data_IF_989753224023
#
_entry.id   IF_989753224023
#
_cell.length_a   1.000
_cell.length_b   1.000
_cell.length_c   1.000
_cell.angle_alpha   90.00
_cell.angle_beta   90.00
_cell.angle_gamma   90.00
#
_symmetry.space_group_name_H-M   'P 1'
#
loop_
_entity.id
_entity.type
_entity.pdbx_description
1 polymer ?
#
# COMPACT_ATOMS: atom_id res chain seq x y z
N UNK A 1 -6.64 -7.58 12.21
CA UNK A 1 -7.59 -8.36 11.81
C UNK A 1 -7.18 -9.74 11.63
N UNK A 2 -7.94 -9.96 10.20
CA UNK A 2 -7.81 -11.54 9.39
C UNK A 2 -6.68 -11.53 8.36
N UNK A 3 -6.27 -10.24 8.47
CA UNK A 3 -4.93 -10.45 7.39
C UNK A 3 -3.66 -10.84 8.68
N UNK A 4 -3.58 -10.46 10.07
CA UNK A 4 -2.80 -10.91 10.98
C UNK A 4 -2.95 -12.14 11.19
N UNK A 5 -4.45 -12.85 11.60
CA UNK A 5 -4.30 -13.91 11.78
C UNK A 5 -3.92 -14.96 10.54
N UNK A 6 -4.17 -14.73 9.79
CA UNK A 6 -3.64 -15.46 7.91
C UNK A 6 -1.73 -14.76 7.87
N UNK A 7 -1.23 -14.17 8.29
CA UNK A 7 -0.13 -14.12 8.26
C UNK A 7 0.53 -13.91 9.73
N UNK A 8 0.16 -15.10 10.96
CA UNK A 8 0.99 -15.14 11.77
C UNK A 8 2.63 -15.25 12.01
N UNK A 9 3.31 -14.13 11.51
CA UNK A 9 4.93 -14.14 11.76
C UNK A 9 5.31 -14.27 13.16
N UNK A 10 5.52 -15.40 13.60
CA UNK A 10 6.35 -15.88 15.00
C UNK A 10 7.44 -15.05 14.70
N UNK A 11 8.02 -13.70 15.33
CA UNK A 11 8.92 -13.52 15.12
C UNK A 11 9.82 -13.98 16.75
N UNK A 12 10.80 -14.31 15.99
CA UNK A 12 12.24 -14.28 16.89
C UNK A 12 13.05 -13.42 16.09
N UNK A 13 13.97 -12.35 17.01
CA UNK A 13 14.56 -11.50 16.78
C UNK A 13 15.73 -11.80 15.71
N UNK A 14 15.72 -11.34 14.76
CA UNK A 14 16.42 -10.97 13.46
C UNK A 14 15.88 -11.21 12.66
N UNK A 15 15.01 -12.53 11.85
CA UNK A 15 14.97 -12.96 10.69
C UNK A 15 13.20 -13.05 10.67
N UNK A 16 12.18 -12.00 10.51
CA UNK A 16 10.87 -12.54 10.12
C UNK A 16 10.74 -12.51 8.31
N UNK A 17 10.53 -13.59 8.30
CA UNK A 17 10.25 -14.30 7.27
C UNK A 17 8.48 -13.96 6.97
N UNK A 18 8.49 -13.66 5.80
CA UNK A 18 6.77 -14.24 5.13
C UNK A 18 6.07 -15.06 5.56
N UNK A 19 4.44 -14.83 5.85
CA UNK A 19 4.27 -16.80 6.35
C UNK A 19 4.66 -17.26 4.08
N UNK A 20 4.01 -16.54 3.45
CA UNK A 20 4.66 -17.35 2.29
C UNK A 20 5.97 -17.90 2.17
N UNK A 21 6.95 -17.76 2.74
CA UNK A 21 8.15 -17.75 2.50
C UNK A 21 8.49 -19.76 2.88
N UNK A 22 8.51 -20.11 2.77
CA UNK A 22 7.90 -21.22 3.07
C UNK A 22 10.17 -22.64 2.79
N UNK A 23 9.73 -22.17 1.58
CA UNK A 23 11.52 -22.77 1.38
C UNK A 23 12.61 -21.89 2.13
N UNK A 24 13.37 -23.16 2.06
CA UNK A 24 14.67 -22.84 3.09
C UNK A 24 15.67 -21.85 2.41
N UNK A 25 15.52 -21.34 1.01
CA UNK A 25 16.16 -20.73 0.20
C UNK A 25 15.76 -19.25 0.14
N UNK A 26 14.53 -19.29 0.40
CA UNK A 26 13.82 -18.38 0.85
C UNK A 26 14.43 -17.25 1.92
N UNK A 27 14.10 -18.20 2.92
CA UNK A 27 14.63 -17.76 4.19
C UNK A 27 16.06 -17.56 4.46
N UNK A 28 16.82 -17.64 3.86
CA UNK A 28 18.15 -17.42 3.86
C UNK A 28 18.82 -16.66 2.91
N UNK A 29 17.90 -16.45 1.98
CA UNK A 29 18.10 -15.25 1.44
C UNK A 29 17.27 -13.82 1.71
N UNK A 30 15.85 -13.89 1.88
CA UNK A 30 14.82 -12.99 2.84
C UNK A 30 14.06 -12.89 1.50
N UNK A 31 14.28 -13.18 0.61
CA UNK A 31 13.46 -12.74 -0.61
C UNK A 31 12.15 -14.09 -1.31
N UNK A 32 10.96 -13.89 -1.68
CA UNK A 32 10.18 -15.05 -2.13
C UNK A 32 11.03 -15.47 -3.19
N UNK A 33 11.10 -16.47 -3.34
CA UNK A 33 11.32 -17.35 -4.95
C UNK A 33 10.45 -18.46 -5.42
N UNK A 34 9.12 -18.85 -4.77
CA UNK A 34 8.12 -18.97 -5.53
C UNK A 34 6.99 -17.88 -5.20
N UNK A 35 6.29 -18.84 -6.37
CA UNK A 35 4.68 -18.07 -6.21
C UNK A 35 4.38 -18.73 -4.97
N UNK A 36 3.15 -18.04 -4.07
CA UNK A 36 2.44 -18.64 -2.86
C UNK A 36 1.30 -18.14 -3.29
N UNK A 37 0.15 -19.23 -2.68
CA UNK A 37 -1.18 -18.67 -2.66
C UNK A 37 -1.96 -18.63 -1.10
N UNK A 38 -2.39 -17.91 -0.84
CA UNK A 38 -2.74 -17.33 0.86
C UNK A 38 -4.29 -17.05 0.32
N UNK A 39 -5.07 -17.72 1.66
CA UNK A 39 -6.85 -17.66 1.73
C UNK A 39 -7.02 -17.19 2.44
N UNK A 40 -8.25 -16.17 2.89
CA UNK A 40 -8.60 -15.57 4.34
C UNK A 40 -10.03 -14.90 3.76
N UNK A 41 -10.83 -15.16 4.66
CA UNK A 41 -12.07 -14.46 4.87
C UNK A 41 -12.03 -13.15 5.48
N UNK A 42 -12.85 -11.93 4.85
CA UNK A 42 -12.75 -10.66 4.80
C UNK A 42 -14.29 -10.03 4.26
N UNK A 43 -15.02 -9.51 5.74
CA UNK A 43 -16.44 -9.06 5.39
C UNK A 43 -17.25 -9.82 4.53
N UNK A 44 -16.98 -11.13 4.49
CA UNK A 44 -17.94 -11.81 3.83
C UNK A 44 -17.48 -12.89 2.55
N UNK A 45 -16.55 -11.92 1.90
CA UNK A 45 -15.44 -12.77 0.89
C UNK A 45 -14.61 -13.50 1.02
N UNK A 46 -14.40 -14.71 0.12
CA UNK A 46 -13.23 -14.96 -0.07
C UNK A 46 -11.90 -14.77 -0.82
N UNK A 47 -11.10 -14.15 -0.07
CA UNK A 47 -9.77 -13.30 -0.76
C UNK A 47 -8.48 -14.16 -1.12
N UNK A 48 -8.18 -14.38 -2.21
CA UNK A 48 -6.74 -15.40 -2.62
C UNK A 48 -6.07 -14.63 -2.56
N UNK A 49 -4.63 -14.42 -1.99
CA UNK A 49 -3.24 -13.85 -2.54
C UNK A 49 -2.69 -14.29 -2.98
N UNK A 50 -2.62 -14.24 -4.30
CA UNK A 50 -1.31 -14.60 -5.35
C UNK A 50 0.19 -13.91 -4.75
N UNK A 51 1.21 -14.35 -3.75
CA UNK A 51 2.84 -13.71 -3.83
C UNK A 51 3.15 -13.76 -4.93
N UNK A 52 3.88 -13.23 -5.06
CA UNK A 52 4.35 -12.90 -7.05
C UNK A 52 6.11 -12.78 -5.95
N UNK A 53 7.18 -13.64 -6.70
CA UNK A 53 8.81 -13.03 -6.55
C UNK A 53 8.75 -11.96 -6.94
N UNK A 54 9.42 -11.06 -6.49
CA UNK A 54 9.36 -9.48 -7.53
C UNK A 54 11.01 -9.58 -7.53
N UNK A 55 11.77 -10.37 -7.70
CA UNK A 55 13.36 -10.34 -8.41
C UNK A 55 13.10 -10.92 -9.70
N UNK A 56 14.08 -10.23 -10.79
CA UNK A 56 14.56 -9.91 -12.18
C UNK A 56 14.12 -12.12 -12.93
N UNK A 57 14.91 -12.70 -11.93
CA UNK A 57 14.73 -14.06 -12.33
C UNK A 57 13.69 -15.02 -12.00
N UNK A 58 12.75 -14.48 -11.42
CA UNK A 58 11.38 -15.19 -11.33
C UNK A 58 10.02 -14.46 -11.93
N UNK A 59 10.47 -13.83 -13.23
CA UNK A 59 9.18 -13.12 -14.09
C UNK A 59 8.46 -13.90 -14.93
N UNK A 60 8.79 -15.52 -15.20
CA UNK A 60 7.62 -16.21 -15.50
C UNK A 60 6.82 -17.20 -15.40
N UNK A 61 6.98 -17.04 -13.49
CA UNK A 61 6.26 -17.40 -12.51
C UNK A 61 5.00 -16.45 -12.44
N UNK A 62 5.52 -15.08 -12.17
CA UNK A 62 4.81 -14.17 -11.97
C UNK A 62 3.72 -13.58 -13.34
N UNK A 63 4.27 -13.87 -14.50
CA UNK A 63 3.31 -13.79 -15.28
C UNK A 63 2.06 -14.75 -15.57
N UNK A 64 2.69 -16.08 -15.05
CA UNK A 64 1.78 -17.18 -14.79
C UNK A 64 0.48 -17.09 -14.13
N UNK A 65 1.19 -16.41 -13.14
CA UNK A 65 0.38 -16.02 -11.59
C UNK A 65 -0.63 -14.72 -11.42
N UNK A 66 -0.26 -13.60 -12.42
CA UNK A 66 -1.18 -12.90 -12.84
C UNK A 66 -2.10 -13.41 -13.47
N UNK A 67 -2.17 -14.21 -14.44
CA UNK A 67 -3.44 -14.85 -15.49
C UNK A 67 -4.66 -15.41 -14.89
N UNK A 68 -4.09 -15.80 -13.66
CA UNK A 68 -5.18 -16.15 -12.55
C UNK A 68 -6.18 -14.74 -11.81
N UNK A 69 -5.20 -13.89 -12.02
CA UNK A 69 -5.72 -12.58 -11.02
C UNK A 69 -6.99 -11.96 -11.22
N UNK A 70 -8.02 -11.68 -10.47
CA UNK A 70 -9.08 -10.63 -10.88
C UNK A 70 -8.83 -9.24 -11.00
N UNK A 71 -7.28 -8.65 -10.02
CA UNK A 71 -6.67 -7.79 -10.10
C UNK A 71 -5.25 -7.73 -9.48
N UNK A 72 -4.53 -6.81 -9.76
CA UNK A 72 -3.01 -6.86 -9.08
C UNK A 72 -2.97 -5.60 -8.02
N UNK A 73 -2.09 -5.50 -6.82
CA UNK A 73 -1.28 -5.22 -5.87
C UNK A 73 -0.28 -4.29 -6.51
N UNK A 74 -0.19 -3.41 -6.90
CA UNK A 74 1.31 -3.00 -7.20
C UNK A 74 2.12 -2.41 -5.97
N UNK A 75 2.95 -3.09 -5.49
CA UNK A 75 3.67 -2.45 -4.22
C UNK A 75 5.23 -1.73 -4.66
N UNK A 76 5.03 -0.42 -4.12
CA UNK A 76 5.66 0.45 -4.25
C UNK A 76 6.64 0.65 -3.45
N UNK A 77 8.42 0.81 -3.19
CA UNK A 77 9.11 1.43 -1.90
C UNK A 77 8.31 3.05 -1.88
N UNK A 78 8.45 3.89 -1.32
CA UNK A 78 8.28 4.84 -0.68
C UNK A 78 9.85 5.73 -1.14
N UNK A 79 10.68 5.02 -0.95
CA UNK A 79 12.25 5.84 -0.82
C UNK A 79 12.66 5.41 -2.43
N UNK A 80 11.94 4.71 -3.57
CA UNK A 80 12.41 4.20 -4.74
C UNK A 80 11.87 4.43 -5.71
N UNK A 81 10.69 4.84 -5.18
CA UNK A 81 9.08 4.86 -6.56
C UNK A 81 9.76 3.74 -7.50
N UNK A 82 8.84 3.86 -8.87
CA UNK A 82 8.91 2.83 -9.59
C UNK A 82 10.16 1.90 -10.42
N UNK A 83 10.54 0.94 -10.02
CA UNK A 83 11.77 -0.07 -10.34
C UNK A 83 11.24 -1.00 -11.83
N UNK A 84 12.45 -0.80 -12.70
CA UNK A 84 11.74 -1.39 -13.47
C UNK A 84 11.48 -2.92 -14.08
N UNK A 85 11.49 -3.52 -12.57
CA UNK A 85 10.46 -4.85 -12.77
C UNK A 85 9.15 -4.49 -12.56
N UNK A 86 8.95 -3.46 -11.54
CA UNK A 86 7.42 -2.90 -12.15
C UNK A 86 6.78 -2.59 -12.98
N UNK A 87 7.69 -1.71 -14.08
CA UNK A 87 7.06 -1.56 -15.22
C UNK A 87 7.24 -2.42 -16.74
N UNK A 88 7.63 -3.70 -15.99
CA UNK A 88 7.69 -4.96 -16.97
C UNK A 88 5.88 -5.76 -16.68
N UNK A 89 6.19 -5.89 -15.45
CA UNK A 89 4.82 -6.65 -14.77
C UNK A 89 3.42 -5.31 -14.79
N UNK A 90 3.37 -4.64 -14.57
CA UNK A 90 2.39 -3.34 -14.57
C UNK A 90 2.06 -3.40 -16.38
N UNK A 91 2.82 -3.38 -17.50
CA UNK A 91 2.68 -3.30 -18.84
C UNK A 91 1.95 -4.88 -18.99
N UNK A 92 2.33 -5.92 -18.48
CA UNK A 92 1.40 -7.43 -18.67
C UNK A 92 -0.21 -7.35 -18.02
N UNK A 93 0.01 -6.24 -16.93
CA UNK A 93 -1.28 -5.76 -16.33
C UNK A 93 -2.15 -5.09 -17.57
N UNK A 94 -1.87 -4.51 -17.54
CA UNK A 94 -2.24 -3.94 -19.16
C UNK A 94 -2.92 -4.48 -20.19
N UNK A 95 -1.89 -5.26 -20.30
CA UNK A 95 -2.28 -5.85 -21.78
C UNK A 95 -3.14 -7.20 -21.71
N UNK A 96 -3.69 -7.23 -20.40
CA UNK A 96 -4.60 -8.47 -19.78
C UNK A 96 -5.78 -7.74 -19.00
N UNK A 97 -5.79 -6.58 -19.39
CA UNK A 97 -6.74 -5.47 -18.32
C UNK A 97 -6.62 -6.25 -17.17
N UNK A 98 -6.18 -5.96 -16.75
CA UNK A 98 -6.04 -6.79 -14.98
C UNK A 98 -6.07 -5.03 -14.22
N UNK A 99 -6.97 -4.65 -13.53
CA UNK A 99 -7.37 -3.93 -12.80
C UNK A 99 -6.01 -3.66 -11.88
N UNK A 100 -5.62 -2.40 -11.54
CA UNK A 100 -3.88 -2.51 -10.88
C UNK A 100 -4.34 -1.38 -9.37
N UNK A 101 -3.68 -1.80 -8.22
CA UNK A 101 -4.11 -0.75 -7.40
C UNK A 101 -2.42 -0.70 -6.77
N UNK A 102 -2.41 0.15 -6.16
CA UNK A 102 -1.07 0.48 -6.09
C UNK A 102 -0.90 0.70 -4.90
N UNK A 103 0.14 0.39 -4.22
CA UNK A 103 0.19 0.26 -2.73
C UNK A 103 1.55 0.97 -2.25
N UNK A 104 2.18 2.06 -1.57
CA UNK A 104 3.15 2.90 -1.79
C UNK A 104 3.46 2.68 -0.37
N UNK A 105 4.59 1.51 0.14
CA UNK A 105 5.13 0.61 1.34
C UNK A 105 6.07 1.46 1.71
N UNK A 106 6.81 1.43 3.10
CA UNK A 106 7.49 2.20 3.76
C UNK A 106 7.59 3.23 4.21
N UNK A 107 6.18 3.72 4.22
CA UNK A 107 6.43 5.39 4.66
C UNK A 107 6.96 5.33 6.16
N UNK A 108 7.01 4.53 7.21
CA UNK A 108 7.98 4.30 8.21
C UNK A 108 9.18 4.83 7.86
N UNK A 109 9.79 4.61 6.37
CA UNK A 109 11.17 4.76 6.65
C UNK A 109 11.27 6.44 5.82
N UNK A 110 12.68 6.60 5.47
CA UNK A 110 12.89 8.19 4.35
C UNK A 110 12.20 7.78 3.34
N UNK A 111 11.47 8.36 3.16
CA UNK A 111 10.40 8.47 1.81
C UNK A 111 10.68 9.73 0.68
N UNK A 112 10.07 9.41 -0.52
CA UNK A 112 10.28 10.97 -1.26
C UNK A 112 8.69 11.61 -0.97
N UNK A 113 8.68 12.25 -1.60
CA UNK A 113 7.72 13.77 -1.39
C UNK A 113 6.54 12.95 -1.73
N UNK A 114 5.26 12.78 -1.50
CA UNK A 114 3.96 11.96 -1.88
C UNK A 114 3.76 12.40 -3.48
N UNK A 115 3.48 14.23 -3.38
CA UNK A 115 3.47 14.15 -4.97
C UNK A 115 4.17 13.92 -5.91
N UNK A 116 5.16 14.06 -5.31
CA UNK A 116 6.38 13.40 -6.36
C UNK A 116 6.17 11.96 -6.72
N UNK A 117 6.07 11.22 -5.60
CA UNK A 117 5.67 9.53 -6.08
C UNK A 117 4.36 9.54 -6.85
N UNK A 118 3.49 10.52 -7.10
CA UNK A 118 2.16 10.40 -7.83
C UNK A 118 2.83 10.28 -9.29
N UNK A 119 3.35 11.31 -9.32
CA UNK A 119 4.10 12.23 -10.46
C UNK A 119 5.21 11.06 -11.17
N UNK A 120 5.77 10.74 -10.11
CA UNK A 120 6.62 9.30 -10.69
C UNK A 120 5.96 8.20 -11.36
N UNK A 121 4.83 8.15 -10.88
CA UNK A 121 3.56 6.94 -10.96
C UNK A 121 3.43 7.13 -12.32
N UNK A 122 2.75 8.26 -12.46
CA UNK A 122 2.33 8.83 -13.81
C UNK A 122 2.87 8.62 -15.12
N UNK A 123 4.40 9.52 -14.76
CA UNK A 123 5.64 9.48 -16.07
C UNK A 123 6.00 8.29 -16.57
N UNK A 124 5.87 7.55 -15.48
CA UNK A 124 6.83 6.11 -15.10
C UNK A 124 6.26 5.25 -16.31
N UNK A 125 4.78 5.13 -15.79
CA UNK A 125 3.93 4.10 -15.92
C UNK A 125 2.84 4.50 -17.09
N UNK A 126 2.75 5.82 -17.46
CA UNK A 126 1.40 6.21 -18.29
C UNK A 126 0.32 5.83 -17.51
N UNK A 127 -0.40 5.67 -16.76
CA UNK A 127 -1.56 5.53 -16.03
C UNK A 127 -1.70 6.94 -14.48
N UNK A 128 -3.05 7.22 -14.89
CA UNK A 128 -3.50 8.98 -13.62
C UNK A 128 -3.43 7.60 -12.64
N UNK A 129 -3.18 8.47 -11.51
CA UNK A 129 -3.45 8.20 -10.18
C UNK A 129 -4.38 8.83 -9.78
N UNK A 130 -5.21 8.22 -8.81
CA UNK A 130 -5.71 8.97 -7.64
C UNK A 130 -5.40 8.64 -6.21
N UNK A 131 -5.12 9.18 -5.36
CA UNK A 131 -4.62 8.83 -3.99
C UNK A 131 -6.48 8.93 -3.19
N UNK A 132 -6.27 7.74 -2.79
CA UNK A 132 -7.20 7.55 -1.69
C UNK A 132 -7.17 7.60 -0.58
N UNK A 133 -5.52 7.85 0.22
CA UNK A 133 -5.65 8.62 1.41
C UNK A 133 -4.20 9.01 1.14
N UNK A 134 -3.72 10.31 2.25
CA UNK A 134 -2.62 10.44 2.04
C UNK A 134 -1.88 10.24 3.56
N UNK A 135 -0.82 10.35 3.17
CA UNK A 135 0.38 9.86 4.41
C UNK A 135 0.40 11.31 5.50
N UNK A 136 0.52 10.73 6.81
CA UNK A 136 0.62 12.12 7.68
C UNK A 136 2.42 12.14 8.23
N UNK A 137 3.30 12.68 7.83
CA UNK A 137 4.16 12.32 8.19
C UNK A 137 5.34 11.54 7.07
N UNK A 138 6.66 10.89 7.19
CA UNK A 138 7.39 10.08 6.64
C UNK A 138 8.79 9.59 7.82
N UNK A 139 8.96 8.73 7.47
CA UNK A 139 9.54 7.96 8.16
C UNK A 139 9.70 7.91 9.59
N UNK A 140 10.64 8.11 10.93
CA UNK A 140 10.15 8.31 12.11
C UNK A 140 9.01 8.80 12.73
N UNK A 141 8.44 9.96 11.60
CA UNK A 141 7.18 10.58 12.10
C UNK A 141 5.79 10.31 11.16
N UNK A 142 5.94 9.24 10.49
CA UNK A 142 5.09 8.62 10.07
C UNK A 142 4.06 8.19 11.05
N UNK A 143 2.70 9.09 11.24
CA UNK A 143 2.03 8.46 12.32
C UNK A 143 0.61 8.33 11.99
N UNK A 144 0.50 8.52 10.30
CA UNK A 144 -1.28 8.43 10.45
C UNK A 144 -1.40 8.38 8.23
N UNK A 145 -2.72 8.40 8.47
CA UNK A 145 -3.37 8.51 6.96
C UNK A 145 -4.30 9.45 7.31
N UNK A 146 -4.68 10.19 6.15
CA UNK A 146 -6.02 11.12 5.89
C UNK A 146 -6.98 10.27 4.74
N UNK A 147 -7.81 9.39 5.56
CA UNK A 147 -8.77 8.85 4.16
C UNK A 147 -9.73 10.33 3.26
N UNK A 148 -9.64 10.55 1.78
CA UNK A 148 -10.06 11.02 1.23
C UNK A 148 -12.04 11.24 1.07
N UNK A 149 -12.13 10.22 0.31
CA UNK A 149 -13.63 9.67 0.29
C UNK A 149 -14.19 9.48 1.85
N UNK A 150 -13.89 9.25 3.07
CA UNK A 150 -14.77 9.79 3.95
C UNK A 150 -14.10 10.81 4.92
N UNK A 151 -13.89 11.92 4.54
CA UNK A 151 -12.40 12.74 4.72
C UNK A 151 -12.15 12.46 6.43
N UNK A 152 -11.23 11.43 7.06
CA UNK A 152 -10.92 10.59 7.93
C UNK A 152 -9.62 11.16 7.76
N UNK A 153 -9.19 11.59 9.32
CA UNK A 153 -7.48 11.18 9.75
C UNK A 153 -7.91 10.01 10.60
N UNK A 154 -7.25 8.78 10.24
CA UNK A 154 -6.71 7.75 11.15
C UNK A 154 -5.17 7.96 11.92
N UNK A 155 -4.76 8.70 13.01
CA UNK A 155 -3.50 8.50 13.79
C UNK A 155 -3.47 7.28 13.97
N UNK A 156 -2.08 6.60 13.98
CA UNK A 156 -1.78 4.98 14.53
C UNK A 156 -1.15 5.36 15.89
N UNK A 157 -1.31 4.89 16.77
CA UNK A 157 -0.62 4.96 17.98
C UNK A 157 0.46 3.56 18.40
N UNK A 158 1.32 3.32 19.13
CA UNK A 158 2.35 2.34 19.19
C UNK A 158 1.95 1.56 18.65
N UNK A 159 2.80 1.19 17.95
CA UNK A 159 2.96 -0.38 17.19
C UNK A 159 3.92 -1.08 17.51
N UNK A 160 3.71 -1.82 18.04
CA UNK A 160 4.94 -3.29 18.23
C UNK A 160 4.95 -3.70 17.22
N UNK A 161 6.37 -3.14 16.06
CA UNK A 161 6.66 -3.95 14.91
C UNK A 161 5.50 -4.82 14.40
N UNK A 162 4.74 -5.01 13.95
CA UNK A 162 3.70 -5.31 13.45
C UNK A 162 3.13 -6.63 14.00
N UNK A 163 2.97 -6.97 15.07
CA UNK A 163 2.48 -8.57 15.61
C UNK A 163 0.86 -8.06 16.14
N UNK A 164 0.63 -6.61 16.65
CA UNK A 164 -0.66 -6.14 16.85
C UNK A 164 -1.34 -5.22 15.88
N UNK A 165 -2.34 -5.12 16.01
CA UNK A 165 -3.26 -4.17 15.12
C UNK A 165 -2.89 -2.88 15.99
N UNK A 166 -2.66 -2.06 15.22
CA UNK A 166 -2.14 -0.21 16.01
C UNK A 166 -3.17 0.00 16.54
N UNK A 167 -2.90 0.82 17.67
CA UNK A 167 -4.31 1.47 17.93
C UNK A 167 -4.52 2.58 17.69
N UNK A 168 -5.86 2.96 17.26
CA UNK A 168 -6.39 3.86 16.10
C UNK A 168 -6.63 5.40 16.95
N UNK A 169 -7.07 6.37 16.35
CA UNK A 169 -7.61 7.42 16.95
C UNK A 169 -8.31 8.41 15.37
N UNK A 170 -9.43 8.09 15.36
CA UNK A 170 -9.85 8.66 14.40
C UNK A 170 -10.60 10.10 14.24
N UNK A 171 -10.54 11.17 13.10
CA UNK A 171 -10.95 12.29 13.69
C UNK A 171 -11.13 13.01 12.39
N UNK A 172 -11.31 14.24 12.12
CA UNK A 172 -11.46 14.93 10.71
C UNK A 172 -10.56 16.29 11.06
N UNK A 173 -10.38 17.11 9.56
CA UNK A 173 -9.59 18.07 9.17
C UNK A 173 -10.94 19.41 9.96
N UNK A 174 -12.17 19.01 10.15
CA UNK A 174 -12.70 19.84 10.70
C UNK A 174 -12.79 20.52 12.33
N UNK A 175 -12.16 19.04 12.86
CA UNK A 175 -12.03 19.04 14.14
C UNK A 175 -10.45 19.52 15.05
N UNK A 176 -10.32 20.90 14.91
CA UNK A 176 -8.90 21.56 15.62
C UNK A 176 -8.59 20.37 16.94
N UNK A 177 -9.43 19.69 17.78
CA UNK A 177 -9.17 19.04 18.91
C UNK A 177 -7.65 18.03 18.18
N UNK A 178 -7.71 17.52 16.89
CA UNK A 178 -6.89 16.78 16.26
C UNK A 178 -5.11 17.23 15.89
N UNK A 179 -5.25 18.47 15.97
CA UNK A 179 -4.19 19.46 16.25
C UNK A 179 -2.90 18.82 17.87
N UNK A 180 -3.63 18.54 18.43
CA UNK A 180 -2.76 17.98 19.50
C UNK A 180 -2.96 16.19 19.65
N UNK A 181 -3.41 15.82 18.70
CA UNK A 181 -2.82 14.34 18.29
C UNK A 181 -1.88 14.17 17.54
N UNK A 182 -1.89 14.90 15.78
CA UNK A 182 -0.95 14.72 15.10
C UNK A 182 0.19 15.87 15.16
N UNK A 183 -0.01 17.64 16.09
CA UNK A 183 0.92 18.11 15.83
C UNK A 183 0.52 19.38 14.77
N UNK A 184 0.71 20.53 15.31
CA UNK A 184 0.08 21.66 14.61
C UNK A 184 0.40 21.62 13.28
N UNK A 185 1.94 21.34 13.04
CA UNK A 185 2.44 21.46 11.67
C UNK A 185 1.82 20.30 10.81
N UNK A 186 2.10 19.08 11.24
CA UNK A 186 1.52 18.15 10.27
C UNK A 186 -0.54 18.61 9.78
N UNK A 187 -0.86 18.68 10.81
CA UNK A 187 -2.32 19.28 10.61
C UNK A 187 -2.49 20.10 9.80
N UNK A 188 -1.81 21.68 9.96
CA UNK A 188 -1.90 22.63 8.94
C UNK A 188 -1.51 22.31 7.50
N UNK A 189 -0.29 21.28 7.35
CA UNK A 189 0.35 20.73 6.03
C UNK A 189 -0.78 19.83 5.27
N UNK A 190 -1.23 18.85 6.02
CA UNK A 190 -2.57 17.81 5.55
C UNK A 190 -3.49 19.07 5.55
N UNK A 191 -3.89 19.92 5.77
CA UNK A 191 -4.76 20.96 4.88
C UNK A 191 -4.40 21.16 3.61
N UNK A 192 -3.68 22.16 3.46
CA UNK A 192 -2.80 22.27 2.72
C UNK A 192 -2.89 21.19 1.40
N UNK A 193 -2.31 20.17 1.32
CA UNK A 193 -2.04 19.48 0.78
C UNK A 193 -3.15 18.49 0.58
N UNK A 194 -4.43 18.41 1.38
CA UNK A 194 -5.97 17.94 0.88
C UNK A 194 -6.63 18.96 -0.05
N UNK A 195 -6.09 20.12 0.16
CA UNK A 195 -7.07 21.37 -1.16
C UNK A 195 -6.27 21.23 -2.24
N UNK A 196 -4.98 20.85 -2.12
CA UNK A 196 -4.11 20.79 -3.77
C UNK A 196 -4.58 19.53 -4.38
N UNK A 197 -5.05 18.61 -3.49
CA UNK A 197 -5.33 16.65 -3.89
C UNK A 197 -6.79 17.33 -4.68
N UNK A 198 -7.71 18.04 -3.60
CA UNK A 198 -9.05 18.54 -4.73
C UNK A 198 -8.80 19.15 -5.68
N UNK A 199 -8.09 20.06 -5.93
CA UNK A 199 -7.96 20.90 -7.25
C UNK A 199 -7.69 20.42 -8.21
N UNK A 200 -6.26 19.68 -8.22
CA UNK A 200 -5.70 19.48 -8.89
C UNK A 200 -5.62 17.54 -9.21
N UNK A 201 -6.37 17.30 -8.49
CA UNK A 201 -6.97 16.02 -8.88
C UNK A 201 -7.95 15.29 -9.86
N UNK A 202 -7.48 14.27 -10.72
CA UNK A 202 -8.69 13.35 -10.94
C UNK A 202 -9.75 12.93 -10.32
N UNK A 203 -10.47 12.73 -10.49
CA UNK A 203 -11.84 12.22 -9.52
C UNK A 203 -11.55 11.07 -9.68
N UNK A 204 -12.04 9.96 -8.66
CA UNK A 204 -11.97 9.09 -8.90
C UNK A 204 -13.12 8.31 -9.58
N UNK A 205 -13.12 7.52 -10.83
CA UNK A 205 -13.68 6.43 -11.20
C UNK A 205 -13.73 5.13 -11.46
N UNK A 206 -14.13 4.18 -10.80
CA UNK A 206 -14.47 3.03 -10.61
C UNK A 206 -14.02 2.25 -12.33
N UNK A 207 -14.87 2.82 -13.56
CA UNK A 207 -14.44 2.09 -14.56
C UNK A 207 -13.34 2.32 -15.84
N UNK A 208 -12.74 3.36 -14.96
CA UNK A 208 -11.49 3.69 -15.05
C UNK A 208 -10.35 3.25 -14.85
N UNK A 209 -10.76 2.72 -13.67
CA UNK A 209 -9.77 1.44 -12.74
C UNK A 209 -9.85 0.28 -13.99
N UNK A 210 -11.08 0.12 -14.05
CA UNK A 210 -11.26 -1.22 -14.47
C UNK A 210 -10.65 -1.29 -15.98
N UNK A 211 -10.70 -0.22 -16.66
CA UNK A 211 -10.11 -0.16 -18.26
C UNK A 211 -8.52 -0.03 -18.06
N UNK A 212 -7.55 0.15 -16.83
CA UNK A 212 -6.50 0.55 -16.47
C UNK A 212 -5.94 2.10 -16.56
N UNK A 213 -6.79 2.64 -16.77
CA UNK A 213 -6.59 4.09 -17.13
C UNK A 213 -6.06 4.87 -15.43
N UNK A 214 -6.65 4.49 -15.05
CA UNK A 214 -6.86 5.28 -12.96
C UNK A 214 -5.93 3.68 -12.43
N UNK A 215 -5.41 4.54 -11.39
CA UNK A 215 -4.48 3.31 -10.37
C UNK A 215 -5.46 4.00 -8.75
N UNK A 216 -5.51 3.46 -7.89
CA UNK A 216 -6.75 3.85 -6.51
C UNK A 216 -4.96 3.83 -6.01
N UNK A 217 -4.47 4.87 -5.35
CA UNK A 217 -2.88 4.73 -4.66
C UNK A 217 -3.36 4.68 -3.17
N UNK A 218 -2.70 3.83 -2.47
CA UNK A 218 -2.42 3.50 -0.99
C UNK A 218 -1.44 4.27 -0.53
N UNK A 219 -0.70 5.31 1.00
CA UNK A 219 0.15 5.11 1.29
C UNK A 219 -0.09 4.53 2.88
N UNK A 220 1.03 3.79 3.11
CA UNK A 220 1.11 2.80 4.11
C UNK A 220 2.81 2.14 4.78
N UNK A 221 2.59 1.28 5.52
CA UNK A 221 3.85 0.49 6.27
C UNK A 221 3.18 -1.08 6.48
N UNK A 222 3.39 -1.64 5.58
CA UNK A 222 2.92 -3.22 6.04
C UNK A 222 3.74 -3.81 7.12
N UNK A 223 5.18 -2.97 7.53
CA UNK A 223 5.90 -3.71 8.80
C UNK A 223 5.02 -2.79 10.19
N UNK A 224 4.66 -1.93 9.76
CA UNK A 224 4.13 -1.41 11.42
C UNK A 224 2.17 -1.50 11.33
N UNK A 225 1.79 -2.46 9.88
CA UNK A 225 -0.01 -2.44 9.74
C UNK A 225 -0.55 -0.66 9.52
N UNK A 226 0.23 0.06 9.52
CA UNK A 226 -0.58 1.80 8.81
C UNK A 226 -0.24 1.85 7.59
N UNK A 227 -1.89 1.72 7.43
CA UNK A 227 -2.35 1.79 6.41
C UNK A 227 -2.93 0.90 5.59
N UNK A 228 -2.62 -0.39 6.50
CA UNK A 228 -2.93 -1.43 5.77
C UNK A 228 -4.47 -2.19 5.44
N UNK A 229 -5.29 -2.05 6.92
CA UNK A 229 -6.81 -2.31 7.02
C UNK A 229 -7.62 -0.32 6.45
N UNK A 230 -7.35 0.06 6.09
CA UNK A 230 -8.15 1.26 4.89
C UNK A 230 -7.68 1.15 3.50
N UNK A 231 -6.58 0.32 3.24
CA UNK A 231 -6.63 -0.30 1.64
C UNK A 231 -7.25 -1.79 1.87
N UNK A 232 -7.62 -2.73 2.61
CA UNK A 232 -8.56 -3.68 2.40
C UNK A 232 -9.98 -3.09 2.41
N UNK A 233 -10.40 -1.94 3.04
CA UNK A 233 -11.92 -1.69 3.05
C UNK A 233 -12.40 -1.09 1.62
N UNK A 234 -11.17 -0.97 0.90
CA UNK A 234 -11.05 -0.38 -0.73
C UNK A 234 -11.16 -1.48 -1.11
N UNK A 235 -10.44 -2.13 -1.28
CA UNK A 235 -9.61 -3.30 -2.32
C UNK A 235 -10.70 -4.30 -3.09
#
# INVERSE_FOLDING_TARGET
>A
GAILEAGSVKGKKANKHAVSDWMEIEKKRGISVSSSVMQFQYEGYCINILDTPGHQDFSEDTYRTLMAADSAVMVIDASKGVEAQTKKLFKVCLLRHIPVFTFINKMDRSAMDPFVLLEHIQSELGIETYAMNWPIGSGKVFQGVYERDHRRIIAFHGGDHGMQAAEVTEGSLEDDSFVDVIGAHFFEKLKEDSELLDIAGTEFDIERVSRGELTPVFFGSALTNFGVQPFLEHF
#
